data_IF_582084529000
#
_entry.id   IF_582084529000
#
_cell.length_a   1.000
_cell.length_b   1.000
_cell.length_c   1.000
_cell.angle_alpha   90.00
_cell.angle_beta   90.00
_cell.angle_gamma   90.00
#
_symmetry.space_group_name_H-M   'P 1'
#
loop_
_entity.id
_entity.type
_entity.pdbx_description
1 polymer ?
#
# COMPACT_ATOMS: atom_id res chain seq x y z
N UNK A 1 -4.30 -24.06 -7.28
CA UNK A 1 -5.30 -24.21 -6.04
C UNK A 1 -4.85 -22.57 -5.45
N UNK A 2 -6.21 -21.66 -4.82
CA UNK A 2 -6.40 -20.74 -3.97
C UNK A 2 -6.50 -21.08 -2.80
N UNK A 3 -6.11 -21.10 -1.47
CA UNK A 3 -6.51 -21.28 -0.24
C UNK A 3 -6.98 -20.63 0.49
N UNK A 4 -7.73 -19.85 1.38
CA UNK A 4 -8.30 -19.15 2.37
C UNK A 4 -8.51 -19.66 3.91
N UNK A 5 -7.80 -19.33 4.02
CA UNK A 5 -7.12 -19.10 5.69
C UNK A 5 -7.88 -18.49 6.92
N UNK A 6 -8.91 -18.46 7.30
CA UNK A 6 -9.26 -17.73 8.84
C UNK A 6 -8.36 -18.29 9.90
N UNK A 7 -7.56 -17.53 10.27
CA UNK A 7 -6.49 -18.04 11.67
C UNK A 7 -6.71 -17.40 12.63
N UNK A 8 -6.63 -17.58 13.82
CA UNK A 8 -6.72 -17.03 15.63
C UNK A 8 -5.19 -16.77 15.56
N UNK A 9 -4.99 -15.86 14.84
CA UNK A 9 -3.57 -15.07 14.54
C UNK A 9 -3.68 -13.63 14.41
N UNK A 10 -2.92 -12.87 14.95
CA UNK A 10 -2.91 -11.01 15.16
C UNK A 10 -1.98 -11.05 14.02
N UNK A 11 -2.02 -11.60 13.06
CA UNK A 11 -0.88 -11.24 12.05
C UNK A 11 -1.49 -12.14 10.76
N UNK A 12 -2.00 -11.32 9.73
CA UNK A 12 -2.06 -11.97 8.13
C UNK A 12 -0.78 -12.10 7.52
N UNK A 13 -1.16 -13.68 7.23
CA UNK A 13 0.15 -14.06 6.47
C UNK A 13 0.00 -14.35 4.76
N UNK A 14 0.48 -14.40 3.74
CA UNK A 14 0.69 -14.63 2.56
C UNK A 14 1.72 -15.88 2.02
N UNK A 15 1.68 -16.65 1.79
CA UNK A 15 2.35 -17.33 1.22
C UNK A 15 2.09 -17.63 -0.22
N UNK A 16 3.06 -17.24 -1.12
CA UNK A 16 3.19 -16.72 -3.05
C UNK A 16 3.65 -17.99 -3.13
N UNK A 17 4.21 -19.39 -2.78
CA UNK A 17 4.63 -20.35 -3.32
C UNK A 17 3.56 -21.16 -3.26
N UNK A 18 2.44 -21.09 -2.22
CA UNK A 18 0.92 -21.93 -2.37
C UNK A 18 0.01 -21.51 -2.78
N UNK A 19 -0.31 -19.89 -3.09
CA UNK A 19 -0.90 -19.02 -3.01
C UNK A 19 -2.13 -18.94 -1.88
N UNK A 20 -1.82 -18.67 -0.72
CA UNK A 20 -2.38 -19.07 0.54
C UNK A 20 -2.63 -17.43 0.81
N UNK A 21 -4.12 -16.89 0.77
CA UNK A 21 -4.14 -15.71 1.47
C UNK A 21 -4.61 -15.89 3.25
N UNK A 22 -4.16 -15.43 4.17
CA UNK A 22 -4.47 -15.74 5.83
C UNK A 22 -4.63 -14.18 5.91
N UNK A 23 -6.19 -14.10 6.54
CA UNK A 23 -6.63 -13.09 7.10
C UNK A 23 -6.33 -12.69 8.51
N UNK A 24 -5.89 -12.16 9.24
CA UNK A 24 -5.93 -12.17 10.72
C UNK A 24 -7.68 -12.20 11.04
N UNK A 25 -7.63 -12.82 12.16
CA UNK A 25 -9.63 -12.77 12.44
C UNK A 25 -9.90 -11.84 13.66
N UNK A 26 -8.79 -11.23 14.11
CA UNK A 26 -8.94 -9.70 14.93
C UNK A 26 -8.71 -8.73 14.17
N UNK A 27 -9.18 -8.77 12.82
CA UNK A 27 -9.16 -7.28 11.79
C UNK A 27 -9.80 -6.86 12.46
N UNK A 28 -10.19 -5.81 12.38
CA UNK A 28 -11.19 -4.61 12.99
C UNK A 28 -12.57 -4.60 11.90
N UNK A 29 -12.12 -4.96 10.47
CA UNK A 29 -12.80 -5.10 9.44
C UNK A 29 -13.86 -6.19 9.35
N UNK A 30 -13.07 -7.32 9.96
CA UNK A 30 -13.84 -8.69 10.28
C UNK A 30 -14.85 -8.68 11.61
N UNK A 31 -14.21 -8.06 12.35
CA UNK A 31 -15.27 -7.79 14.36
C UNK A 31 -16.34 -7.05 13.44
N UNK A 32 -15.67 -6.11 12.71
CA UNK A 32 -17.24 -5.12 12.63
C UNK A 32 -17.93 -5.62 11.27
N UNK A 33 -17.95 -6.89 10.91
CA UNK A 33 -18.84 -7.38 9.68
C UNK A 33 -19.04 -6.24 8.57
N UNK A 34 -17.78 -5.78 7.97
CA UNK A 34 -17.38 -5.01 7.09
C UNK A 34 -17.54 -5.64 5.77
N UNK A 35 -18.07 -6.23 5.24
CA UNK A 35 -18.25 -7.27 4.12
C UNK A 35 -17.46 -6.20 2.87
N UNK A 36 -17.60 -5.28 2.73
CA UNK A 36 -16.86 -4.10 1.95
C UNK A 36 -15.28 -4.15 1.71
N UNK A 37 -14.62 -4.16 3.30
CA UNK A 37 -13.16 -3.76 3.42
C UNK A 37 -12.64 -5.14 3.32
N UNK A 38 -13.87 -6.38 3.63
CA UNK A 38 -13.28 -7.80 3.50
C UNK A 38 -13.37 -8.21 2.14
N UNK A 39 -14.02 -7.69 1.44
CA UNK A 39 -14.38 -7.60 -0.26
C UNK A 39 -13.11 -6.83 -0.77
N UNK A 40 -12.74 -6.38 -0.74
CA UNK A 40 -11.54 -5.39 -0.87
C UNK A 40 -10.08 -5.88 -0.17
N UNK A 41 -9.71 -6.21 0.90
CA UNK A 41 -8.66 -7.12 1.24
C UNK A 41 -8.59 -8.00 0.43
N UNK A 42 -9.48 -8.81 0.13
CA UNK A 42 -9.46 -10.39 -0.72
C UNK A 42 -9.08 -10.27 -2.02
N UNK A 43 -9.76 -8.79 -2.48
CA UNK A 43 -9.49 -8.50 -4.21
C UNK A 43 -8.14 -8.01 -4.36
N UNK A 44 -7.32 -6.90 -3.21
CA UNK A 44 -6.07 -6.72 -3.22
C UNK A 44 -4.92 -8.12 -3.33
N UNK A 45 -5.42 -8.50 -2.22
CA UNK A 45 -4.83 -10.18 -2.03
C UNK A 45 -4.70 -10.90 -3.74
N UNK A 46 -5.90 -11.32 -4.44
CA UNK A 46 -5.62 -11.77 -5.33
C UNK A 46 -4.76 -11.04 -6.34
N UNK A 47 -5.05 -9.63 -7.00
CA UNK A 47 -4.36 -9.34 -7.57
C UNK A 47 -2.74 -9.05 -7.01
N UNK A 48 -2.49 -9.12 -6.02
CA UNK A 48 -0.72 -9.46 -5.94
C UNK A 48 -0.83 -11.07 -6.50
N UNK A 49 -1.15 -11.59 -6.21
CA UNK A 49 -0.87 -13.35 -6.25
C UNK A 49 -1.04 -13.42 -7.99
N UNK A 50 -1.83 -12.74 -8.56
CA UNK A 50 -2.05 -12.62 -9.84
C UNK A 50 -0.46 -12.00 -10.54
N UNK A 51 0.23 -11.08 -9.95
CA UNK A 51 1.41 -10.53 -10.40
C UNK A 51 2.07 -10.79 -10.17
N UNK A 52 2.39 -11.23 -9.10
CA UNK A 52 3.75 -12.29 -8.36
C UNK A 52 5.29 -11.35 -8.72
N UNK A 53 4.85 -10.00 -7.69
CA UNK A 53 6.22 -8.93 -7.65
C UNK A 53 7.32 -9.57 -6.51
N UNK A 54 8.16 -9.91 -7.16
CA UNK A 54 9.31 -10.27 -6.25
C UNK A 54 10.22 -9.00 -5.90
N UNK A 55 8.84 -8.28 -4.85
CA UNK A 55 9.27 -6.51 -4.57
C UNK A 55 8.62 -6.66 -3.05
N UNK A 56 9.75 -5.54 -2.27
CA UNK A 56 8.91 -5.29 -0.63
C UNK A 56 7.58 -4.60 -1.13
N UNK A 57 6.51 -5.27 0.10
CA UNK A 57 4.94 -5.26 0.00
C UNK A 57 4.50 -3.96 0.09
N UNK A 58 5.56 -2.72 0.56
CA UNK A 58 5.09 -1.25 -0.02
C UNK A 58 4.69 -0.85 -1.12
N UNK A 59 5.90 -1.24 -1.93
CA UNK A 59 6.45 -1.00 -3.69
C UNK A 59 4.99 -2.37 -4.64
N UNK A 60 5.04 -3.63 -3.95
CA UNK A 60 3.95 -3.83 -4.78
C UNK A 60 2.77 -3.22 -4.44
N UNK A 61 1.91 -3.30 -3.15
CA UNK A 61 0.97 -1.88 -2.74
C UNK A 61 0.50 -1.27 -3.98
N UNK A 62 1.17 -0.64 -3.78
CA UNK A 62 1.57 0.87 -5.41
C UNK A 62 1.35 0.84 -6.22
N UNK A 63 1.88 -0.43 -6.89
CA UNK A 63 2.20 -1.01 -8.72
C UNK A 63 0.46 -1.65 -8.35
N UNK A 64 0.00 -2.54 -7.37
CA UNK A 64 -1.30 -3.24 -7.65
C UNK A 64 -2.26 -2.49 -7.41
N UNK A 65 -1.68 -1.22 -6.61
CA UNK A 65 -3.31 -0.48 -6.42
C UNK A 65 -3.20 0.87 -7.59
N UNK A 66 -2.46 0.42 -8.43
CA UNK A 66 -2.34 1.18 -9.81
C UNK A 66 -3.10 0.38 -10.50
N UNK A 67 -2.93 -0.95 -10.87
CA UNK A 67 -3.38 -1.45 -11.68
C UNK A 67 -5.15 -1.52 -11.47
N UNK A 68 -5.70 -1.89 -9.77
CA UNK A 68 -6.47 -2.20 -9.63
C UNK A 68 -7.65 -1.36 -10.14
N UNK A 69 -7.12 0.26 -10.04
CA UNK A 69 -7.65 1.77 -10.12
C UNK A 69 -7.32 1.77 -12.00
N UNK A 70 -6.92 1.36 -12.79
CA UNK A 70 -6.79 1.01 -13.82
C UNK A 70 -8.38 0.67 -14.33
N UNK A 71 -8.54 -0.80 -13.75
CA UNK A 71 -9.95 -1.69 -13.92
C UNK A 71 -10.76 -1.60 -13.34
N UNK A 72 -10.85 -0.13 -12.88
CA UNK A 72 -12.38 0.62 -12.44
C UNK A 72 -12.65 0.16 -10.77
N UNK A 73 -11.51 -0.49 -10.25
CA UNK A 73 -11.52 -0.44 -8.40
C UNK A 73 -11.30 0.31 -7.74
N UNK A 74 -11.18 1.73 -8.47
CA UNK A 74 -10.61 2.92 -7.73
C UNK A 74 -11.21 3.63 -6.29
N UNK A 75 -12.45 2.86 -6.60
CA UNK A 75 -13.73 3.05 -4.63
C UNK A 75 -13.19 2.18 -3.89
N UNK A 76 -12.91 0.79 -4.37
CA UNK A 76 -12.50 -0.26 -3.35
C UNK A 76 -11.57 -0.12 -2.51
N UNK A 77 -10.26 0.85 -3.30
CA UNK A 77 -8.72 1.28 -3.70
C UNK A 77 -9.25 2.44 -2.21
N UNK A 78 -9.93 3.47 -2.53
CA UNK A 78 -9.81 4.64 -1.76
C UNK A 78 -10.67 4.24 -0.17
N UNK A 79 -11.47 3.20 -0.50
CA UNK A 79 -12.06 2.58 1.20
C UNK A 79 -11.09 1.78 1.68
N UNK A 80 -10.27 1.15 1.44
CA UNK A 80 -9.43 0.26 2.16
C UNK A 80 -8.52 1.60 2.57
N UNK A 81 -7.90 2.50 2.30
CA UNK A 81 -6.87 3.49 2.63
C UNK A 81 -7.51 4.40 3.35
N UNK A 82 -8.37 4.69 3.12
CA UNK A 82 -9.49 5.22 4.05
C UNK A 82 -9.23 5.22 4.98
N UNK A 83 -9.95 3.52 5.27
CA UNK A 83 -10.13 2.99 6.67
C UNK A 83 -8.55 3.02 7.72
N UNK A 84 -7.70 2.34 6.67
CA UNK A 84 -6.27 2.37 7.23
C UNK A 84 -5.96 3.66 7.95
N UNK A 85 -5.63 4.88 6.91
CA UNK A 85 -5.78 6.22 7.80
C UNK A 85 -6.40 6.71 8.67
N UNK A 86 -7.88 5.94 9.02
CA UNK A 86 -8.56 6.84 10.19
C UNK A 86 -8.17 5.59 11.00
N UNK A 87 -7.28 4.69 11.06
CA UNK A 87 -7.05 3.79 12.14
C UNK A 87 -5.11 3.92 13.03
N UNK A 88 -4.90 4.93 11.81
CA UNK A 88 -3.23 4.95 12.82
C UNK A 88 -3.25 6.60 13.04
N UNK A 89 -2.73 6.34 14.14
CA UNK A 89 -2.76 7.38 14.97
C UNK A 89 -1.19 8.33 14.54
N UNK A 90 -1.24 9.40 14.35
CA UNK A 90 0.10 10.31 13.41
C UNK A 90 0.73 10.75 14.91
N UNK A 91 1.74 10.55 15.36
CA UNK A 91 2.55 11.16 16.36
C UNK A 91 3.36 12.20 15.89
N UNK A 92 3.94 12.18 14.82
CA UNK A 92 5.28 12.83 14.11
C UNK A 92 4.85 12.74 12.57
N UNK A 93 5.68 13.49 12.33
CA UNK A 93 5.31 14.15 10.67
C UNK A 93 6.01 12.84 9.64
N UNK A 94 6.63 12.11 10.38
CA UNK A 94 6.86 10.65 9.20
C UNK A 94 5.50 10.16 9.10
N UNK A 95 5.25 9.69 10.55
CA UNK A 95 3.97 9.09 10.72
C UNK A 95 2.73 9.36 9.54
N UNK A 96 3.21 11.03 9.63
CA UNK A 96 1.55 11.62 8.66
C UNK A 96 2.75 11.69 7.24
N UNK A 97 3.56 11.40 6.54
CA UNK A 97 4.01 11.04 5.59
C UNK A 97 3.82 9.55 4.82
N UNK A 98 3.77 8.40 6.04
CA UNK A 98 3.68 7.18 5.84
C UNK A 98 2.22 6.33 5.89
N UNK A 99 1.55 7.11 6.50
CA UNK A 99 -0.04 6.96 6.61
C UNK A 99 -0.75 7.70 5.31
N UNK A 100 0.09 8.51 5.03
CA UNK A 100 -0.17 9.45 3.56
C UNK A 100 0.71 8.83 1.85
N UNK A 101 1.38 8.19 2.09
CA UNK A 101 2.13 7.23 0.80
C UNK A 101 1.09 6.49 0.26
N UNK A 102 0.58 6.18 0.15
CA UNK A 102 -0.76 5.27 -0.27
C UNK A 102 -1.93 5.97 -1.48
N UNK A 103 -1.82 7.36 -0.98
CA UNK A 103 -2.35 8.43 -2.35
C UNK A 103 -1.54 8.36 -3.32
N UNK A 104 0.03 7.93 -3.03
CA UNK A 104 0.56 8.13 -4.73
C UNK A 104 0.40 6.72 -5.24
N UNK A 105 -0.89 5.98 -5.22
CA UNK A 105 -1.29 5.05 -6.41
C UNK A 105 -2.36 6.02 -7.07
N UNK A 106 -3.25 7.19 -6.60
CA UNK A 106 -3.83 7.75 -7.27
C UNK A 106 -3.34 8.54 -8.35
N UNK A 107 -1.77 8.81 -8.17
CA UNK A 107 -0.94 9.88 -9.18
C UNK A 107 -1.24 9.97 -10.41
N UNK A 108 -1.65 9.16 -11.02
CA UNK A 108 -2.43 9.34 -12.11
C UNK A 108 -3.31 9.68 -12.69
N UNK A 109 -4.43 9.65 -11.11
CA UNK A 109 -6.11 9.98 -11.75
C UNK A 109 -6.43 11.35 -11.10
N UNK A 110 -5.64 11.75 -9.77
CA UNK A 110 -5.68 12.65 -8.70
C UNK A 110 -4.33 13.64 -8.63
N UNK A 111 -3.96 14.36 -10.11
CA UNK A 111 -2.69 14.96 -9.65
C UNK A 111 -2.56 15.87 -8.23
N UNK A 112 -4.06 16.28 -7.94
CA UNK A 112 -3.81 17.52 -7.16
C UNK A 112 -3.74 16.83 -5.74
N UNK A 113 -4.40 15.77 -5.01
CA UNK A 113 -3.56 15.41 -3.66
C UNK A 113 -2.47 14.81 -3.92
N UNK A 114 -2.04 14.17 -5.36
CA UNK A 114 -0.22 13.49 -5.51
C UNK A 114 0.89 14.72 -5.21
N UNK A 115 0.29 16.19 -5.83
CA UNK A 115 1.04 16.93 -5.78
C UNK A 115 1.20 18.07 -4.36
N UNK A 116 0.06 17.95 -3.79
CA UNK A 116 -0.22 17.94 -2.33
C UNK A 116 0.93 17.37 -1.31
N UNK A 117 1.09 15.73 -1.44
CA UNK A 117 1.33 15.19 -0.95
C UNK A 117 3.09 15.33 -1.20
N UNK A 118 3.24 15.03 -2.82
CA UNK A 118 4.48 15.86 -2.73
C UNK A 118 5.30 16.80 -2.76
N UNK A 119 4.67 17.94 -2.23
CA UNK A 119 5.18 19.17 -2.00
C UNK A 119 5.54 19.21 -0.45
N UNK A 120 4.52 18.71 0.65
CA UNK A 120 3.82 18.22 1.89
C UNK A 120 5.54 16.99 2.04
N UNK A 121 5.76 16.14 1.58
CA UNK A 121 7.03 15.19 1.56
C UNK A 121 8.43 15.95 1.09
N UNK A 122 7.93 17.24 0.20
CA UNK A 122 9.43 17.68 -0.27
C UNK A 122 10.18 18.73 0.70
N UNK A 123 9.03 19.76 1.93
CA UNK A 123 9.40 20.75 2.97
C UNK A 123 9.95 19.23 3.87
N UNK A 124 9.54 18.49 4.05
CA UNK A 124 9.47 17.40 5.75
C UNK A 124 11.11 16.92 5.09
N UNK A 125 11.10 16.36 4.00
CA UNK A 125 12.49 15.58 3.30
C UNK A 125 13.37 16.31 3.06
N UNK A 126 13.53 17.44 2.87
CA UNK A 126 14.31 18.22 2.01
C UNK A 126 15.35 18.54 3.09
N UNK A 127 15.30 18.74 4.34
CA UNK A 127 15.92 18.90 5.25
C UNK A 127 16.80 17.95 6.18
N UNK A 128 15.91 16.77 6.50
CA UNK A 128 15.99 15.59 7.40
C UNK A 128 15.78 13.95 7.08
N UNK A 129 15.27 13.80 6.10
CA UNK A 129 15.34 12.33 5.54
C UNK A 129 15.18 12.06 3.40
N UNK A 130 16.84 12.58 3.02
CA UNK A 130 16.95 12.44 1.69
C UNK A 130 16.38 11.14 0.95
N UNK A 131 16.52 9.88 1.74
CA UNK A 131 15.76 8.45 1.71
C UNK A 131 14.78 8.54 0.98
N UNK A 132 14.12 8.93 1.99
CA UNK A 132 12.38 8.36 1.67
C UNK A 132 11.99 9.63 1.09
N UNK A 133 12.62 10.72 0.43
CA UNK A 133 12.10 11.55 -0.49
C UNK A 133 12.33 11.00 -1.65
N UNK A 134 13.29 10.22 -1.68
CA UNK A 134 14.46 9.52 -2.94
C UNK A 134 13.20 8.55 -3.79
N UNK A 135 12.73 7.84 -2.77
CA UNK A 135 11.73 6.64 -2.80
C UNK A 135 10.43 7.48 -3.15
N UNK A 136 9.92 8.20 -2.58
CA UNK A 136 8.81 9.02 -2.82
C UNK A 136 8.83 9.57 -3.98
N UNK A 137 9.24 10.29 -4.95
CA UNK A 137 10.26 10.60 -6.02
C UNK A 137 9.75 9.27 -7.44
N UNK A 138 10.59 8.01 -6.65
CA UNK A 138 10.46 7.39 -7.85
C UNK A 138 9.09 6.93 -7.73
N UNK A 139 8.16 6.03 -6.38
CA UNK A 139 6.73 5.98 -6.06
C UNK A 139 5.53 6.94 -7.28
N UNK A 140 6.08 7.71 -7.07
CA UNK A 140 5.28 8.65 -7.72
C UNK A 140 5.24 8.48 -9.99
N UNK A 141 6.22 8.53 -10.10
CA UNK A 141 6.58 8.00 -11.60
C UNK A 141 6.87 6.16 -11.71
N UNK A 142 6.61 5.38 -10.84
CA UNK A 142 6.89 4.17 -11.01
C UNK A 142 6.72 3.30 -12.07
N UNK A 143 7.55 3.01 -13.07
CA UNK A 143 7.75 2.32 -14.12
C UNK A 143 8.68 1.38 -13.76
N UNK A 144 8.67 -0.03 -15.13
CA UNK A 144 9.42 -1.17 -14.80
C UNK A 144 11.29 -0.83 -15.17
N UNK A 145 11.17 0.80 -14.99
CA UNK A 145 12.12 0.79 -15.23
C UNK A 145 13.30 1.25 -13.65
N UNK A 146 12.01 1.82 -12.89
CA UNK A 146 12.74 2.44 -11.60
C UNK A 146 12.10 1.57 -10.14
N UNK A 147 11.16 0.14 -10.44
CA UNK A 147 10.81 -0.43 -9.73
C UNK A 147 11.99 -1.24 -8.91
N UNK A 148 12.65 -1.18 -9.38
CA UNK A 148 14.09 -2.38 -8.42
C UNK A 148 15.04 -1.42 -7.47
N UNK A 149 14.79 -0.11 -8.12
CA UNK A 149 15.42 1.12 -7.17
C UNK A 149 14.75 1.85 -6.11
N UNK A 150 13.21 1.21 -6.23
CA UNK A 150 11.92 1.65 -4.98
C UNK A 150 12.14 1.05 -4.19
N UNK A 151 12.47 -1.02 -4.58
CA UNK A 151 12.59 -2.07 -3.70
C UNK A 151 13.88 -1.92 -2.63
N UNK A 152 14.79 -1.06 -3.31
CA UNK A 152 16.24 -1.14 -2.68
C UNK A 152 16.26 0.01 -1.81
N UNK A 153 15.27 1.09 -1.75
CA UNK A 153 15.21 2.18 -1.04
C UNK A 153 14.83 1.72 0.08
N UNK A 154 13.34 1.32 -0.29
CA UNK A 154 12.47 0.82 0.89
C UNK A 154 12.90 -0.38 2.11
N UNK A 155 13.88 -1.18 1.75
CA UNK A 155 14.60 -2.02 2.56
C UNK A 155 15.49 -0.99 3.05
N UNK A 156 16.33 -0.37 3.16
CA UNK A 156 17.38 0.21 3.66
C UNK A 156 16.59 0.90 4.57
N UNK A 157 15.17 1.59 4.05
CA UNK A 157 14.47 2.70 5.07
C UNK A 157 13.64 1.64 6.32
N UNK A 158 13.65 0.41 6.15
CA UNK A 158 13.37 -0.75 7.00
C UNK A 158 13.50 -1.24 7.92
N UNK A 159 15.46 -0.65 7.75
CA UNK A 159 16.45 -1.41 9.08
C UNK A 159 16.35 -0.54 10.11
#
# INVERSE_FOLDING_TARGET
>A
QIEFHLRDSNISKVDDEKAMICIDYNNPLILEKDQRGVNTIIRHELFRLMFKMNLPRAVEDVIIGREMIKRGLGDDIFYMYYNRILKMGVNNMEDYVKINLPWIIFHEQDKYNSELLKKVVGKICKKKYPETKKLFDILCGISPKNVHEAARIYERLSR
#
